data_IF_707289524984
#
_entry.id   IF_707289524984
#
_cell.length_a   1.000
_cell.length_b   1.000
_cell.length_c   1.000
_cell.angle_alpha   90.00
_cell.angle_beta   90.00
_cell.angle_gamma   90.00
#
_symmetry.space_group_name_H-M   'P 1'
#
loop_
_entity.id
_entity.type
_entity.pdbx_description
1 polymer ?
#
# COMPACT_ATOMS: atom_id res chain seq x y z
N UNK A 1 21.86 -4.02 1.20
CA UNK A 1 20.63 -2.99 0.67
C UNK A 1 21.75 -1.76 0.24
N UNK A 2 21.37 -0.93 -0.65
CA UNK A 2 21.95 0.30 -0.70
C UNK A 2 21.56 1.28 0.04
N UNK A 3 21.79 2.33 0.67
CA UNK A 3 21.40 3.29 1.22
C UNK A 3 19.92 4.45 0.25
N UNK A 4 20.17 4.37 -0.64
CA UNK A 4 19.36 5.01 -2.04
C UNK A 4 17.81 3.48 -1.69
N UNK A 5 18.45 2.55 -2.07
CA UNK A 5 17.46 1.65 -2.36
C UNK A 5 16.90 1.61 -0.95
N UNK A 6 17.12 1.70 0.38
CA UNK A 6 16.48 1.22 1.53
C UNK A 6 15.70 2.49 2.07
N UNK A 7 16.27 3.95 1.43
CA UNK A 7 15.26 5.43 1.71
C UNK A 7 14.18 5.14 0.66
N UNK A 8 14.44 4.88 -0.87
CA UNK A 8 12.87 4.02 -1.86
C UNK A 8 12.37 3.71 -0.80
N UNK A 9 12.56 2.29 -0.33
CA UNK A 9 11.32 1.08 0.38
C UNK A 9 11.04 2.01 1.01
N UNK A 10 11.64 2.45 2.31
CA UNK A 10 10.90 2.84 3.33
C UNK A 10 9.83 4.36 3.10
N UNK A 11 10.46 4.94 1.91
CA UNK A 11 9.33 5.73 0.84
C UNK A 11 8.25 5.07 0.67
N UNK A 12 8.40 3.80 -0.06
CA UNK A 12 7.05 3.19 -0.70
C UNK A 12 6.11 2.69 0.62
N UNK A 13 7.22 1.60 1.41
CA UNK A 13 6.24 1.46 2.89
C UNK A 13 5.40 2.70 3.86
N UNK A 14 5.84 4.37 4.02
CA UNK A 14 5.19 4.90 4.31
C UNK A 14 3.96 5.11 3.45
N UNK A 15 3.85 5.29 2.15
CA UNK A 15 3.15 5.67 0.99
C UNK A 15 1.82 4.64 1.26
N UNK A 16 1.94 3.40 1.73
CA UNK A 16 1.11 2.11 1.39
C UNK A 16 0.98 2.14 2.57
N UNK A 17 1.49 2.21 4.24
CA UNK A 17 0.71 2.82 5.41
C UNK A 17 -0.43 4.23 5.22
N UNK A 18 0.31 4.57 4.72
CA UNK A 18 -0.99 6.00 4.54
C UNK A 18 -2.45 5.30 3.82
N UNK A 19 -2.18 5.00 3.00
CA UNK A 19 -3.07 4.01 1.92
C UNK A 19 -4.36 3.18 2.41
N UNK A 20 -3.25 2.13 3.79
CA UNK A 20 -4.00 1.45 4.95
C UNK A 20 -5.00 1.94 5.11
N UNK A 21 -4.27 3.27 6.13
CA UNK A 21 -4.91 4.06 6.75
C UNK A 21 -6.32 5.02 6.44
N UNK A 22 -6.12 5.27 5.24
CA UNK A 22 -6.93 6.28 4.41
C UNK A 22 -7.87 5.17 4.11
N UNK A 23 -8.18 3.89 3.26
CA UNK A 23 -9.08 2.72 3.00
C UNK A 23 -9.74 1.93 3.99
N UNK A 24 -9.14 1.71 5.55
CA UNK A 24 -9.71 1.51 5.75
C UNK A 24 -10.33 2.21 7.35
N UNK A 25 -9.85 2.91 7.78
CA UNK A 25 -10.03 3.71 8.66
C UNK A 25 -10.59 5.17 8.51
N UNK A 26 -10.01 5.97 7.64
CA UNK A 26 -11.03 7.62 6.89
C UNK A 26 -11.35 7.75 5.63
N UNK A 27 -11.80 6.62 4.91
CA UNK A 27 -12.61 6.20 3.60
C UNK A 27 -13.24 7.50 3.95
N UNK A 28 -14.64 7.14 4.56
CA UNK A 28 -15.75 7.84 4.79
C UNK A 28 -15.34 9.81 5.03
N UNK A 29 -14.33 10.01 5.67
CA UNK A 29 -14.32 11.41 5.85
C UNK A 29 -12.89 12.10 4.76
N UNK A 30 -12.20 11.03 4.43
CA UNK A 30 -11.18 11.78 3.81
C UNK A 30 -10.72 11.25 2.45
N UNK A 31 -11.51 10.18 1.91
CA UNK A 31 -12.04 9.56 1.02
C UNK A 31 -12.26 11.23 -0.26
N UNK A 32 -13.52 11.56 -0.21
CA UNK A 32 -14.47 12.58 -0.58
C UNK A 32 -13.25 13.67 -1.10
N UNK A 33 -12.17 13.97 0.23
CA UNK A 33 -11.61 15.09 -0.19
C UNK A 33 -10.36 14.95 -1.13
N UNK A 34 -9.77 13.62 -0.88
CA UNK A 34 -8.43 12.76 -1.81
C UNK A 34 -8.67 12.95 -3.42
N UNK A 35 -9.78 11.78 -3.29
CA UNK A 35 -10.19 11.41 -4.61
C UNK A 35 -11.14 12.31 -5.09
N UNK A 36 -12.04 13.18 -4.79
CA UNK A 36 -13.10 13.87 -5.21
C UNK A 36 -13.84 13.34 -5.36
N UNK A 37 -14.58 11.96 -4.55
CA UNK A 37 -15.95 11.57 -4.65
C UNK A 37 -16.83 11.86 -3.35
N UNK A 38 -18.02 11.81 -4.65
CA UNK A 38 -19.21 12.30 -3.26
C UNK A 38 -19.23 11.48 -2.20
N UNK A 39 -19.77 11.75 -1.11
CA UNK A 39 -19.82 11.48 0.32
C UNK A 39 -20.68 9.69 0.40
N UNK A 40 -21.84 9.70 -0.77
CA UNK A 40 -22.53 8.82 -0.88
C UNK A 40 -22.29 7.90 -1.38
N UNK A 41 -20.91 8.11 -2.23
CA UNK A 41 -20.29 7.05 -3.21
C UNK A 41 -19.13 6.42 -2.10
N UNK A 42 -18.17 7.55 -1.12
CA UNK A 42 -17.52 7.00 -0.04
C UNK A 42 -18.22 6.37 0.86
N UNK A 43 -19.50 6.30 1.33
CA UNK A 43 -20.15 5.29 2.48
C UNK A 43 -20.58 4.18 1.67
N UNK A 44 -20.83 4.36 0.23
CA UNK A 44 -21.94 2.87 -0.83
C UNK A 44 -20.03 2.41 -0.71
N UNK A 45 -18.92 2.44 -1.33
CA UNK A 45 -17.86 1.81 -1.51
C UNK A 45 -16.98 1.41 -0.18
N UNK A 46 -17.59 1.73 0.99
CA UNK A 46 -16.87 1.92 2.41
C UNK A 46 -15.76 0.50 2.82
N UNK A 47 -17.00 -0.54 2.23
CA UNK A 47 -16.71 -1.99 2.34
C UNK A 47 -15.50 -2.90 1.23
N UNK A 48 -16.01 -2.05 0.29
CA UNK A 48 -14.65 -2.61 -0.42
C UNK A 48 -13.25 -1.64 -0.65
N UNK A 49 -13.43 -0.09 0.02
CA UNK A 49 -12.38 0.38 0.38
C UNK A 49 -11.52 -0.60 1.61
N UNK A 50 -12.06 -0.91 2.50
CA UNK A 50 -11.57 -1.27 3.72
C UNK A 50 -11.07 -2.92 3.24
N UNK A 51 -11.21 -3.39 2.08
CA UNK A 51 -11.03 -4.64 1.90
C UNK A 51 -9.79 -4.44 0.87
N UNK A 52 -9.60 -3.43 0.17
CA UNK A 52 -8.37 -3.08 -0.35
C UNK A 52 -7.08 -2.69 -0.15
N UNK A 53 -7.90 -1.80 1.21
CA UNK A 53 -6.81 -1.33 2.50
C UNK A 53 -6.10 -2.90 3.21
N UNK A 54 -6.94 -3.63 3.01
CA UNK A 54 -6.54 -5.17 4.14
C UNK A 54 -5.05 -5.43 3.24
N UNK A 55 -5.62 -5.61 1.82
CA UNK A 55 -4.27 -6.21 1.07
C UNK A 55 -3.55 -5.17 0.47
N UNK A 56 -3.28 -4.22 0.49
CA UNK A 56 -2.41 -3.41 1.25
C UNK A 56 -1.55 -3.55 2.47
N UNK A 57 -1.71 -3.96 3.41
CA UNK A 57 -1.70 -4.01 4.42
C UNK A 57 -0.68 -5.35 4.67
N UNK A 58 -0.99 -6.52 3.40
CA UNK A 58 -0.11 -7.06 3.31
C UNK A 58 1.03 -7.05 2.56
N UNK A 59 1.34 -6.18 1.59
CA UNK A 59 1.99 -5.17 1.01
C UNK A 59 3.02 -4.54 2.19
N UNK A 60 2.37 -3.93 2.70
CA UNK A 60 3.55 -3.42 4.44
C UNK A 60 3.90 -4.43 5.19
N UNK A 61 3.46 -5.21 5.25
CA UNK A 61 4.28 -6.14 6.13
C UNK A 61 5.37 -7.40 4.73
N UNK A 62 5.04 -7.31 4.08
CA UNK A 62 5.98 -7.61 2.73
C UNK A 62 7.54 -7.29 2.86
N UNK A 63 6.99 -5.81 3.12
CA UNK A 63 7.84 -4.63 2.90
C UNK A 63 8.90 -4.59 4.64
N UNK A 64 8.10 -4.73 5.42
CA UNK A 64 8.60 -4.61 6.27
C UNK A 64 9.62 -5.90 7.11
N UNK A 65 9.21 -7.08 6.51
CA UNK A 65 9.92 -8.02 6.76
C UNK A 65 11.14 -8.58 6.13
N UNK A 66 10.99 -7.72 4.23
CA UNK A 66 11.99 -7.72 3.62
C UNK A 66 13.46 -6.30 4.36
N UNK A 67 12.63 -5.27 4.95
CA UNK A 67 13.77 -4.50 5.85
C UNK A 67 14.34 -4.63 7.50
N UNK A 68 13.30 -6.14 7.53
CA UNK A 68 13.98 -6.54 8.82
C UNK A 68 15.14 -7.72 9.35
N UNK A 69 14.26 -8.83 8.43
CA UNK A 69 15.03 -10.28 8.00
C UNK A 69 16.20 -10.28 7.46
N UNK A 70 16.36 -11.43 8.02
CA UNK A 70 18.51 -11.49 7.38
C UNK A 70 18.14 -12.42 6.20
N UNK A 71 19.12 -12.56 5.57
CA UNK A 71 19.40 -12.77 4.55
C UNK A 71 19.18 -14.31 4.49
N UNK A 72 18.66 -15.39 3.07
CA UNK A 72 18.13 -14.70 1.99
C UNK A 72 16.74 -13.99 2.03
N UNK A 73 16.30 -14.57 2.96
CA UNK A 73 14.69 -14.01 3.54
C UNK A 73 14.18 -12.78 3.08
N UNK A 74 14.98 -11.47 3.25
CA UNK A 74 14.86 -9.90 3.46
C UNK A 74 14.94 -9.74 1.67
N UNK A 75 15.58 -10.44 1.29
CA UNK A 75 15.86 -10.08 -0.19
C UNK A 75 14.28 -10.48 -0.85
N UNK A 76 14.09 -11.92 -0.42
CA UNK A 76 12.83 -12.59 -1.42
C UNK A 76 11.71 -11.89 -0.86
N UNK A 77 11.44 -11.19 0.08
CA UNK A 77 9.80 -10.18 0.36
C UNK A 77 10.54 -9.08 0.06
N UNK A 78 11.40 -8.22 -0.62
CA UNK A 78 11.36 -7.45 -1.13
C UNK A 78 11.05 -7.37 -2.47
N UNK A 79 11.77 -8.55 -3.35
CA UNK A 79 11.43 -8.68 -4.39
C UNK A 79 9.93 -9.30 -4.73
N UNK A 80 9.49 -9.88 -3.72
CA UNK A 80 7.83 -10.27 -3.94
C UNK A 80 6.61 -8.83 -3.58
N UNK A 81 7.75 -8.00 -2.58
CA UNK A 81 6.87 -7.22 -2.33
C UNK A 81 6.64 -6.04 -3.15
N UNK A 82 7.72 -5.36 -3.32
CA UNK A 82 7.84 -4.50 -4.50
C UNK A 82 7.56 -4.31 -5.90
N UNK A 83 7.70 -5.83 -6.51
CA UNK A 83 7.00 -6.45 -7.57
C UNK A 83 5.62 -6.46 -7.52
N UNK A 84 4.94 -6.58 -6.41
CA UNK A 84 3.62 -6.50 -6.26
C UNK A 84 3.20 -5.06 -6.25
N UNK A 85 3.84 -4.47 -6.09
CA UNK A 85 3.84 -2.55 -5.73
C UNK A 85 3.54 -2.62 -7.53
N UNK A 86 4.29 -2.38 -8.19
CA UNK A 86 4.80 -2.62 -9.31
C UNK A 86 4.07 -2.87 -10.28
N UNK A 87 3.40 -4.41 -10.37
CA UNK A 87 2.34 -4.81 -11.10
C UNK A 87 1.35 -3.90 -10.65
N UNK A 88 0.54 -4.42 -9.42
CA UNK A 88 -0.70 -3.41 -9.26
C UNK A 88 -0.52 -1.65 -9.52
N UNK A 89 0.27 -1.13 -9.34
CA UNK A 89 0.67 0.68 -10.26
C UNK A 89 0.40 0.38 -11.81
N UNK A 90 1.13 -0.57 -12.63
CA UNK A 90 0.88 -0.71 -13.49
C UNK A 90 -0.54 -1.07 -14.69
N UNK A 91 -1.14 -2.03 -13.37
CA UNK A 91 -2.70 -2.75 -13.56
C UNK A 91 -3.37 -1.25 -13.34
N UNK A 92 -3.54 -1.06 -12.09
CA UNK A 92 -4.06 0.44 -12.08
C UNK A 92 -3.93 1.71 -13.23
N UNK A 93 -2.98 2.07 -13.81
CA UNK A 93 -2.74 2.90 -14.26
C UNK A 93 -3.35 2.20 -16.19
N UNK A 94 -4.02 0.78 -15.69
CA UNK A 94 -4.11 0.76 -17.43
C UNK A 94 -5.96 0.64 -17.12
N UNK A 95 -6.43 0.38 -16.04
CA UNK A 95 -7.89 0.46 -15.61
C UNK A 95 -8.21 1.85 -14.99
#
# INVERSE_FOLDING_TARGET
MTLAATVLTVLVLLIHVYIVVLEMILWRSRGPKVFGITEQFARDSAALASNQGLYNGFLVVALLLGLSLREPFATAFLFYGLGCVVVAGVWGGLT
#
